data_IF_168386063782
#
_entry.id   IF_168386063782
#
_cell.length_a   1.000
_cell.length_b   1.000
_cell.length_c   1.000
_cell.angle_alpha   90.00
_cell.angle_beta   90.00
_cell.angle_gamma   90.00
#
_symmetry.space_group_name_H-M   'P 1'
#
loop_
_entity.id
_entity.type
_entity.pdbx_description
1 polymer ?
#
# COMPACT_ATOMS: atom_id res chain seq x y z
N UNK A 1 22.48 4.68 -0.69
CA UNK A 1 22.52 3.36 -1.29
C UNK A 1 21.17 2.91 -1.47
N UNK A 2 20.87 3.03 -2.49
CA UNK A 2 19.42 2.51 -2.99
C UNK A 2 19.42 0.98 -3.89
N UNK A 3 18.75 0.27 -3.29
CA UNK A 3 18.40 -1.07 -2.82
C UNK A 3 17.49 -1.16 -4.63
N UNK A 4 17.95 -2.02 -5.37
CA UNK A 4 16.94 -2.81 -6.42
C UNK A 4 16.80 -4.08 -6.45
N UNK A 5 15.35 -4.17 -6.93
CA UNK A 5 14.91 -5.43 -6.97
C UNK A 5 15.61 -6.26 -8.15
N UNK A 6 15.75 -7.54 -8.12
CA UNK A 6 16.33 -7.97 -8.52
C UNK A 6 15.04 -9.05 -9.34
N UNK A 7 14.94 -8.92 -11.05
CA UNK A 7 13.80 -9.13 -11.47
C UNK A 7 13.01 -10.59 -10.90
N UNK A 8 13.40 -11.54 -10.22
CA UNK A 8 13.09 -12.69 -9.88
C UNK A 8 12.43 -12.36 -8.23
N UNK A 9 12.68 -11.03 -7.85
CA UNK A 9 12.14 -10.26 -6.15
C UNK A 9 10.90 -10.02 -6.30
N UNK A 10 10.45 -9.43 -5.17
CA UNK A 10 9.45 -8.59 -4.99
C UNK A 10 9.13 -7.54 -3.92
N UNK A 11 8.54 -6.65 -4.45
CA UNK A 11 8.27 -4.78 -3.60
C UNK A 11 7.15 -5.08 -3.04
N UNK A 12 6.72 -5.11 -1.44
CA UNK A 12 5.88 -4.60 -0.96
C UNK A 12 5.39 -3.49 -0.74
N UNK A 13 4.49 -2.68 -1.99
CA UNK A 13 4.13 -1.51 -1.96
C UNK A 13 2.58 -1.62 -0.67
N UNK A 14 3.39 -0.56 0.58
CA UNK A 14 2.36 -0.80 1.69
C UNK A 14 1.70 1.03 1.78
N UNK A 15 0.86 0.88 2.12
CA UNK A 15 0.25 2.22 3.70
C UNK A 15 0.07 1.88 4.61
N UNK A 16 0.29 3.29 5.59
CA UNK A 16 -0.15 2.60 7.11
C UNK A 16 -1.81 2.64 7.14
N UNK A 17 -2.69 2.05 7.94
CA UNK A 17 -3.84 1.75 8.67
C UNK A 17 -4.09 2.59 9.45
N UNK A 18 -5.88 2.53 10.20
CA UNK A 18 -5.83 3.26 10.93
C UNK A 18 -5.61 2.74 12.44
N UNK A 19 -5.28 1.59 12.50
CA UNK A 19 -4.60 0.60 13.48
C UNK A 19 -2.57 1.24 13.65
N UNK A 20 -2.17 1.95 12.38
CA UNK A 20 0.00 2.07 11.91
C UNK A 20 0.09 0.65 11.78
N UNK A 21 -0.91 -0.17 11.27
CA UNK A 21 -0.55 -1.28 10.24
C UNK A 21 0.00 -1.34 9.20
N UNK A 22 1.39 -1.69 8.21
CA UNK A 22 1.19 -1.57 6.42
C UNK A 22 0.70 -2.38 6.45
N UNK A 23 -0.40 -2.15 5.61
CA UNK A 23 -1.42 -3.26 4.59
C UNK A 23 -1.02 -2.99 2.89
N UNK A 24 -1.22 -3.91 2.40
CA UNK A 24 -0.23 -3.73 1.09
C UNK A 24 0.18 -5.06 0.00
N UNK A 25 0.24 -4.50 -1.21
CA UNK A 25 0.38 -5.60 -2.09
C UNK A 25 1.73 -5.93 -2.81
N UNK A 26 1.94 -7.28 -2.79
CA UNK A 26 3.26 -7.65 -3.38
C UNK A 26 3.37 -7.20 -4.75
N UNK A 27 4.54 -6.42 -5.75
CA UNK A 27 4.44 -6.29 -7.27
C UNK A 27 5.90 -7.45 -7.28
N UNK A 28 6.12 -7.51 -8.79
CA UNK A 28 7.03 -7.74 -9.33
C UNK A 28 8.00 -6.49 -9.67
N UNK A 29 9.11 -6.77 -9.64
CA UNK A 29 9.72 -5.45 -9.99
C UNK A 29 9.42 -4.80 -11.54
N UNK A 30 9.03 -5.46 -12.56
CA UNK A 30 8.27 -4.10 -13.53
C UNK A 30 7.07 -3.93 -13.26
N UNK A 31 6.49 -4.05 -12.69
CA UNK A 31 4.96 -3.37 -11.94
C UNK A 31 5.16 -2.39 -11.22
N UNK A 32 6.10 -2.83 -10.35
CA UNK A 32 6.59 -2.01 -9.16
C UNK A 32 7.14 -0.57 -10.02
N UNK A 33 8.16 -0.52 -11.08
CA UNK A 33 8.09 0.52 -11.79
C UNK A 33 7.01 0.77 -12.35
N UNK A 34 6.12 0.46 -13.13
CA UNK A 34 5.02 1.07 -13.42
C UNK A 34 4.11 1.59 -12.43
N UNK A 35 3.95 1.27 -11.55
CA UNK A 35 3.19 2.07 -10.17
C UNK A 35 3.68 2.99 -9.49
N UNK A 36 5.50 2.54 -9.54
CA UNK A 36 6.18 4.29 -9.46
C UNK A 36 5.80 5.35 -10.31
N UNK A 37 5.63 5.29 -11.99
CA UNK A 37 5.81 6.13 -12.90
C UNK A 37 4.25 6.18 -12.74
N UNK A 38 2.98 5.65 -12.42
CA UNK A 38 1.91 5.94 -13.05
C UNK A 38 0.59 5.54 -11.58
N UNK A 39 1.38 5.64 -10.64
CA UNK A 39 0.09 5.12 -9.36
C UNK A 39 0.11 3.45 -9.63
N UNK A 40 -1.06 3.36 -8.51
CA UNK A 40 -1.54 2.21 -8.59
C UNK A 40 -2.70 2.27 -7.67
N UNK A 41 -3.71 1.37 -7.21
CA UNK A 41 -4.99 1.33 -6.85
C UNK A 41 -4.98 0.64 -5.74
N UNK A 42 -5.68 0.50 -4.61
CA UNK A 42 -5.64 -0.36 -3.41
C UNK A 42 -7.51 0.44 -2.83
N UNK A 43 -8.17 -0.64 -2.59
CA UNK A 43 -9.26 -0.44 -1.65
C UNK A 43 -8.94 0.08 -0.64
N UNK A 44 -10.02 1.36 0.04
CA UNK A 44 -9.92 1.73 1.83
C UNK A 44 -10.38 1.00 2.48
N UNK A 45 -10.86 -0.27 1.58
CA UNK A 45 -11.31 -1.31 2.86
C UNK A 45 -10.07 -2.05 4.05
N UNK A 46 -8.75 -1.68 3.29
CA UNK A 46 -7.40 -2.15 3.95
C UNK A 46 -7.08 -1.23 4.97
N UNK A 47 -7.85 0.11 5.10
CA UNK A 47 -7.87 0.71 6.26
C UNK A 47 -8.24 0.90 7.10
N UNK A 48 -9.14 -0.42 7.76
CA UNK A 48 -10.31 -0.27 8.26
C UNK A 48 -10.40 -2.10 8.86
N UNK A 49 -9.42 -2.97 8.93
CA UNK A 49 -9.28 -4.65 9.01
C UNK A 49 -9.09 -4.61 10.64
N UNK A 50 -9.42 -5.35 11.41
CA UNK A 50 -8.89 -5.60 12.74
C UNK A 50 -7.52 -6.52 12.68
N UNK A 51 -6.52 -7.06 13.73
CA UNK A 51 -5.96 -8.16 13.35
C UNK A 51 -6.09 -9.23 12.69
N UNK A 52 -7.01 -9.85 12.69
CA UNK A 52 -7.74 -11.20 12.16
C UNK A 52 -8.11 -11.05 10.63
N UNK A 53 -8.14 -9.89 10.20
CA UNK A 53 -7.84 -9.31 8.83
C UNK A 53 -10.10 -9.47 8.53
N UNK A 54 -10.84 -9.08 9.42
CA UNK A 54 -12.07 -8.98 9.24
C UNK A 54 -12.31 -7.02 9.44
N UNK A 55 -13.12 -7.12 8.14
CA UNK A 55 -13.47 -5.23 8.57
C UNK A 55 -14.20 -5.11 9.70
N UNK A 56 -13.55 -4.25 9.75
CA UNK A 56 -14.17 -3.22 11.10
C UNK A 56 -15.25 -2.13 10.94
N UNK A 57 -16.74 -2.79 10.87
CA UNK A 57 -17.76 -2.53 10.43
C UNK A 57 -18.20 -1.38 10.96
N UNK A 58 -17.60 -0.48 12.15
CA UNK A 58 -18.13 0.78 12.49
C UNK A 58 -17.48 2.40 12.37
N UNK A 59 -16.58 1.76 11.22
CA UNK A 59 -16.12 2.75 10.07
C UNK A 59 -17.43 3.24 9.39
N UNK A 60 -17.05 4.67 8.99
CA UNK A 60 -18.11 5.71 8.55
C UNK A 60 -17.63 6.75 7.50
N UNK A 61 -16.53 6.46 7.31
CA UNK A 61 -15.78 7.25 6.20
C UNK A 61 -15.15 6.52 4.95
N UNK A 62 -14.54 4.98 5.18
CA UNK A 62 -14.34 4.01 4.43
C UNK A 62 -14.21 3.03 4.10
N UNK A 63 -14.50 1.95 3.95
CA UNK A 63 -14.26 0.14 3.92
C UNK A 63 -16.29 -0.13 3.75
N UNK A 64 -16.27 -1.22 4.20
CA UNK A 64 -17.23 -2.26 4.28
C UNK A 64 -18.94 -1.08 3.55
N UNK A 65 -18.90 -0.70 4.74
CA UNK A 65 -19.80 0.47 4.98
C UNK A 65 -19.94 1.56 3.69
N UNK A 66 -18.78 2.15 3.16
CA UNK A 66 -18.88 2.80 2.33
C UNK A 66 -18.67 2.50 0.49
N UNK A 67 -18.61 1.13 0.22
CA UNK A 67 -18.63 0.27 -0.48
C UNK A 67 -17.62 -0.24 -1.26
N UNK A 68 -16.47 0.19 -0.35
CA UNK A 68 -15.18 -0.09 -0.13
C UNK A 68 -14.58 0.61 -1.79
N UNK A 69 -14.45 1.94 -1.88
CA UNK A 69 -13.64 2.38 -3.22
C UNK A 69 -12.37 2.46 -2.98
N UNK A 70 -11.64 2.20 -3.71
CA UNK A 70 -10.59 2.26 -4.73
C UNK A 70 -9.54 3.63 -4.16
N UNK A 71 -8.74 3.70 -3.57
CA UNK A 71 -7.69 5.09 -3.44
C UNK A 71 -6.16 4.81 -4.39
N UNK A 72 -5.68 5.74 -4.60
CA UNK A 72 -4.79 6.03 -5.25
C UNK A 72 -3.64 6.03 -4.39
N UNK A 73 -2.55 4.87 -4.56
CA UNK A 73 -1.58 4.89 -4.24
C UNK A 73 -0.12 5.24 -4.98
N UNK A 74 0.71 6.52 -4.60
CA UNK A 74 1.78 6.82 -5.09
C UNK A 74 2.73 6.26 -4.51
N UNK A 75 3.80 5.16 -4.86
CA UNK A 75 4.64 4.85 -4.44
C UNK A 75 5.33 6.09 -3.66
N UNK A 76 6.47 6.19 -2.93
CA UNK A 76 7.43 6.79 -2.21
C UNK A 76 8.90 6.17 -2.74
N UNK A 77 9.98 6.48 -3.88
CA UNK A 77 11.42 5.64 -3.96
C UNK A 77 12.19 5.55 -2.75
N UNK A 78 11.98 7.08 -2.17
CA UNK A 78 12.54 7.09 -0.79
C UNK A 78 12.56 6.57 -0.10
N UNK A 79 11.36 6.07 0.18
CA UNK A 79 11.35 4.86 1.14
C UNK A 79 11.27 3.38 1.42
N UNK A 80 12.27 3.00 -0.48
CA UNK A 80 12.38 1.36 -0.64
C UNK A 80 13.42 1.06 0.40
N UNK A 81 13.25 0.44 0.73
CA UNK A 81 14.02 -1.27 1.75
C UNK A 81 14.16 -2.24 1.63
N UNK A 82 15.39 -2.83 1.60
CA UNK A 82 15.47 -4.15 1.49
C UNK A 82 14.69 -5.01 2.94
N UNK A 83 14.61 -5.85 2.54
CA UNK A 83 13.62 -7.20 4.22
C UNK A 83 14.75 -7.70 4.60
N UNK A 84 15.32 -7.67 5.29
CA UNK A 84 16.17 -7.97 6.18
C UNK A 84 16.04 -9.57 6.16
N UNK A 85 15.03 -9.72 6.68
CA UNK A 85 13.99 -11.26 7.01
C UNK A 85 13.77 -11.78 6.11
N UNK A 86 13.74 -11.28 4.76
CA UNK A 86 13.02 -11.92 3.24
C UNK A 86 13.77 -11.71 2.40
N UNK A 87 15.10 -12.45 2.10
CA UNK A 87 16.36 -12.26 0.98
C UNK A 87 15.05 -12.23 -0.51
N UNK A 88 15.53 -11.15 -1.49
CA UNK A 88 14.76 -10.94 -2.50
C UNK A 88 13.42 -10.02 -2.31
N UNK A 89 13.20 -9.52 -1.50
CA UNK A 89 12.02 -8.73 -0.73
C UNK A 89 12.63 -7.19 -0.33
N UNK A 90 11.82 -6.14 -0.89
CA UNK A 90 11.33 -4.74 -0.61
C UNK A 90 10.38 -4.24 0.19
N UNK A 91 10.43 -3.15 1.13
CA UNK A 91 9.00 -2.51 1.73
C UNK A 91 9.22 -1.49 0.46
N UNK A 92 8.40 -0.62 0.23
CA UNK A 92 7.98 1.00 0.03
C UNK A 92 6.85 0.92 0.12
N UNK A 93 6.74 2.65 1.00
CA UNK A 93 5.73 3.12 1.64
C UNK A 93 5.25 3.61 0.85
N UNK A 94 3.43 4.07 0.39
CA UNK A 94 2.87 5.37 0.21
C UNK A 94 2.27 5.81 1.03
N UNK A 95 1.37 6.88 0.62
CA UNK A 95 0.19 7.79 1.14
C UNK A 95 -0.70 8.01 0.33
N UNK A 96 -2.14 7.06 0.83
CA UNK A 96 -3.19 6.73 0.16
C UNK A 96 -4.00 8.53 -0.20
N UNK A 97 -4.64 8.90 -1.55
CA UNK A 97 -5.39 9.64 -1.61
C UNK A 97 -6.41 9.11 -2.28
N UNK A 98 -7.88 10.17 -2.30
CA UNK A 98 -8.66 9.73 -2.85
C UNK A 98 -8.73 10.11 -4.23
N UNK A 99 -9.64 9.21 -4.91
CA UNK A 99 -9.59 9.59 -6.76
C UNK A 99 -9.33 11.06 -7.12
N UNK A 100 -10.27 12.38 -6.57
CA UNK A 100 -10.07 13.91 -6.53
C UNK A 100 -9.15 14.31 -6.24
N UNK A 101 -8.08 13.77 -6.04
CA UNK A 101 -6.70 14.09 -5.50
C UNK A 101 -6.55 14.42 -3.91
N UNK A 102 -7.46 14.25 -3.37
CA UNK A 102 -7.45 14.62 -1.87
C UNK A 102 -6.59 13.65 -1.01
N UNK A 103 -6.16 14.70 -0.54
CA UNK A 103 -5.46 13.45 0.85
C UNK A 103 -6.36 12.13 1.72
N UNK A 104 -6.01 11.10 1.47
CA UNK A 104 -6.92 10.22 2.46
C UNK A 104 -6.20 10.36 3.95
N UNK A 105 -7.44 11.04 4.89
CA UNK A 105 -6.79 11.12 6.72
C UNK A 105 -7.33 10.02 7.23
N UNK A 106 -6.01 9.58 7.87
CA UNK A 106 -5.88 8.17 8.67
C UNK A 106 -6.20 8.58 10.31
#
# INVERSE_FOLDING_TARGET
MTWNPSDDGFVLLGMPDVHGSVRGKAFRPGAFRSAVEKGTVMTDLWLGLDPVDMPIADYREYGINTGAPDLLLQPDPGTLRPRAGRPGWGICLADPSWPDGSRCRL
#
